data_IF_443596089072
#
_entry.id   IF_443596089072
#
_cell.length_a   1.000
_cell.length_b   1.000
_cell.length_c   1.000
_cell.angle_alpha   90.00
_cell.angle_beta   90.00
_cell.angle_gamma   90.00
#
_symmetry.space_group_name_H-M   'P 1'
#
loop_
_entity.id
_entity.type
_entity.pdbx_description
1 polymer ?
#
# COMPACT_ATOMS: atom_id res chain seq x y z
N UNK A 1 5.96 8.74 16.97
CA UNK A 1 5.76 7.38 15.43
C UNK A 1 4.93 7.67 14.55
N UNK A 2 5.01 9.26 14.39
CA UNK A 2 3.81 9.55 13.41
C UNK A 2 5.00 10.16 12.06
N UNK A 3 5.95 10.88 12.33
CA UNK A 3 6.86 11.47 11.36
C UNK A 3 7.69 10.15 10.90
N UNK A 4 8.19 9.26 11.31
CA UNK A 4 9.01 8.12 11.14
C UNK A 4 8.09 7.18 9.93
N UNK A 5 6.76 7.24 10.10
CA UNK A 5 5.90 6.32 9.26
C UNK A 5 5.68 7.25 7.75
N UNK A 6 5.87 8.47 7.88
CA UNK A 6 5.69 9.45 6.08
C UNK A 6 6.57 8.60 5.33
N UNK A 7 7.98 8.59 5.55
CA UNK A 7 8.85 8.28 4.76
C UNK A 7 8.82 6.83 4.64
N UNK A 8 8.24 5.87 5.65
CA UNK A 8 7.92 4.86 4.97
C UNK A 8 6.76 4.29 4.22
N UNK A 9 5.92 5.10 4.10
CA UNK A 9 4.65 5.08 3.33
C UNK A 9 5.34 5.49 2.04
N UNK A 10 5.57 6.46 1.43
CA UNK A 10 6.42 7.08 0.37
C UNK A 10 7.40 6.19 -0.29
N UNK A 11 8.37 5.40 0.39
CA UNK A 11 9.23 4.26 0.29
C UNK A 11 8.91 3.45 -0.40
N UNK A 12 7.19 3.02 0.08
CA UNK A 12 6.23 1.71 -0.36
C UNK A 12 5.59 2.18 -1.72
N UNK A 13 5.26 3.19 -1.68
CA UNK A 13 4.58 3.78 -3.27
C UNK A 13 5.34 3.87 -4.30
N UNK A 14 6.56 4.60 -4.22
CA UNK A 14 7.82 4.71 -5.04
C UNK A 14 8.69 3.10 -5.72
N UNK A 15 8.26 2.24 -4.52
CA UNK A 15 8.67 0.84 -5.16
C UNK A 15 7.36 0.41 -6.18
N UNK A 16 6.38 0.44 -5.70
CA UNK A 16 4.74 0.11 -6.55
C UNK A 16 4.81 0.83 -7.23
N UNK A 17 4.89 2.10 -7.75
CA UNK A 17 5.15 2.90 -8.90
C UNK A 17 5.88 1.97 -9.74
N UNK A 18 7.25 2.03 -9.32
CA UNK A 18 8.52 1.48 -9.75
C UNK A 18 8.16 0.00 -10.70
N UNK A 19 7.49 -0.71 -9.46
CA UNK A 19 6.80 -2.00 -10.16
C UNK A 19 6.06 -2.37 -11.16
N UNK A 20 4.84 -0.92 -10.73
CA UNK A 20 3.95 -0.93 -11.90
C UNK A 20 2.93 -1.76 -11.21
N UNK A 21 2.92 -2.07 -10.01
CA UNK A 21 1.81 -2.61 -9.62
C UNK A 21 0.99 -1.48 -9.46
N UNK A 22 -0.49 -2.13 -9.07
CA UNK A 22 -1.09 -1.06 -8.37
C UNK A 22 -1.69 -0.84 -6.72
N UNK A 23 -1.44 0.44 -6.34
CA UNK A 23 -1.64 0.64 -5.18
C UNK A 23 -2.56 0.89 -4.70
N UNK A 24 -3.98 1.11 -4.97
CA UNK A 24 -4.56 1.24 -4.81
C UNK A 24 -5.59 -0.29 -4.82
N UNK A 25 -5.52 -0.91 -5.52
CA UNK A 25 -6.03 -2.30 -5.59
C UNK A 25 -4.81 -3.39 -5.87
N UNK A 26 -4.06 -3.69 -4.28
CA UNK A 26 -3.40 -4.74 -4.06
C UNK A 26 -3.90 -6.04 -4.66
N UNK A 27 -2.87 -6.88 -5.19
CA UNK A 27 -3.36 -8.52 -5.67
C UNK A 27 -4.20 -9.36 -4.38
N UNK A 28 -5.06 -10.22 -4.68
CA UNK A 28 -5.65 -10.61 -3.65
C UNK A 28 -6.46 -10.29 -2.16
N UNK A 29 -6.33 -8.43 -2.36
CA UNK A 29 -7.22 -8.10 -1.41
C UNK A 29 -8.29 -7.05 -1.30
N UNK A 30 -9.16 -7.13 -0.34
CA UNK A 30 -9.79 -6.20 -0.80
C UNK A 30 -9.58 -5.62 0.44
N UNK A 31 -10.97 -4.13 0.22
CA UNK A 31 -10.57 -2.85 1.37
C UNK A 31 -10.89 -3.20 2.35
N UNK A 32 -12.34 -4.44 2.80
CA UNK A 32 -12.70 -4.70 3.84
C UNK A 32 -12.93 -6.28 3.35
N UNK A 33 -13.12 -7.30 4.85
CA UNK A 33 -13.45 -8.64 4.27
C UNK A 33 -14.97 -8.26 5.30
N UNK A 34 -15.78 -8.86 4.99
CA UNK A 34 -17.23 -8.62 5.24
C UNK A 34 -17.85 -10.10 4.98
N UNK A 35 -17.26 -10.89 5.41
CA UNK A 35 -17.78 -12.56 5.59
C UNK A 35 -17.03 -13.35 6.89
N UNK A 36 -17.61 -14.07 7.61
CA UNK A 36 -17.65 -14.97 8.78
C UNK A 36 -16.40 -15.86 8.55
#
# INVERSE_FOLDING_TARGET
PILLTIPMQLLAYEIACYRGTDVDQPRNLAKSVTVE
#
